data_IF_053829291888
#
_entry.id   IF_053829291888
#
_cell.length_a   1.000
_cell.length_b   1.000
_cell.length_c   1.000
_cell.angle_alpha   90.00
_cell.angle_beta   90.00
_cell.angle_gamma   90.00
#
_symmetry.space_group_name_H-M   'P 1'
#
loop_
_entity.id
_entity.type
_entity.pdbx_description
1 polymer ?
#
# COMPACT_ATOMS: atom_id res chain seq x y z
N UNK A 1 -4.48 14.06 -14.01
CA UNK A 1 -4.64 12.41 -13.63
C UNK A 1 -4.56 12.17 -12.18
N UNK A 2 -5.22 10.76 -11.68
CA UNK A 2 -5.76 10.70 -9.87
C UNK A 2 -4.48 10.87 -9.66
N UNK A 3 -4.30 11.29 -7.95
CA UNK A 3 -3.29 10.61 -6.83
C UNK A 3 -3.65 9.29 -6.90
N UNK A 4 -2.57 8.27 -6.94
CA UNK A 4 -2.01 6.86 -6.91
C UNK A 4 -1.62 6.41 -5.32
N UNK A 5 -2.74 5.02 -5.20
CA UNK A 5 -2.52 4.81 -3.81
C UNK A 5 -1.37 3.10 -4.20
N UNK A 6 -0.37 3.19 -3.91
CA UNK A 6 0.27 1.75 -3.46
C UNK A 6 -0.24 0.93 -2.31
N UNK A 7 -1.01 0.02 -2.27
CA UNK A 7 -0.89 -1.00 -1.55
C UNK A 7 -0.64 -2.46 -1.75
N UNK A 8 0.54 -2.50 -0.65
CA UNK A 8 0.68 -3.87 -0.09
C UNK A 8 -0.28 -4.89 0.10
N UNK A 9 -0.67 -6.09 0.01
CA UNK A 9 -1.63 -7.06 0.82
C UNK A 9 -1.02 -8.35 1.01
N UNK A 10 -1.65 -8.94 1.99
CA UNK A 10 -1.47 -10.34 2.53
C UNK A 10 -2.34 -11.32 3.37
N UNK A 11 -2.57 -12.27 2.37
CA UNK A 11 -3.76 -12.81 2.29
C UNK A 11 -3.56 -14.62 3.42
N UNK A 12 -3.91 -14.51 4.27
CA UNK A 12 -3.92 -15.67 4.98
C UNK A 12 -5.04 -16.50 5.79
N UNK A 13 -5.53 -17.54 5.47
CA UNK A 13 -6.45 -18.05 5.97
C UNK A 13 -6.18 -20.22 5.89
N UNK A 14 -7.29 -20.71 5.66
CA UNK A 14 -7.42 -22.13 5.03
C UNK A 14 -6.80 -22.08 3.91
N UNK A 15 -5.51 -23.54 3.56
CA UNK A 15 -4.57 -23.49 2.50
C UNK A 15 -5.77 -24.16 1.29
N UNK A 16 -6.64 -24.68 1.32
CA UNK A 16 -7.62 -24.61 0.41
C UNK A 16 -8.13 -23.28 -0.16
N UNK A 17 -8.64 -22.42 0.17
CA UNK A 17 -9.22 -21.17 0.12
C UNK A 17 -7.95 -20.66 -0.39
N UNK A 18 -7.24 -20.51 0.42
CA UNK A 18 -5.67 -19.76 -0.37
C UNK A 18 -5.75 -20.28 -2.05
N UNK A 19 -5.23 -21.38 -1.92
CA UNK A 19 -5.11 -22.09 -3.54
C UNK A 19 -6.34 -21.83 -4.19
N UNK A 20 -7.25 -22.10 -4.14
CA UNK A 20 -8.79 -21.60 -4.82
C UNK A 20 -8.62 -20.10 -5.27
N UNK A 21 -8.12 -19.09 -4.53
CA UNK A 21 -8.28 -17.85 -4.46
C UNK A 21 -6.84 -17.30 -5.73
N UNK A 22 -5.65 -17.80 -5.11
CA UNK A 22 -4.89 -17.48 -6.10
C UNK A 22 -4.94 -18.17 -7.11
N UNK A 23 -5.08 -19.17 -7.47
CA UNK A 23 -5.75 -20.35 -8.73
C UNK A 23 -6.53 -19.16 -10.06
N UNK A 24 -7.86 -18.36 -9.19
CA UNK A 24 -8.62 -17.99 -9.60
C UNK A 24 -7.85 -16.50 -10.19
N UNK A 25 -7.41 -15.49 -9.33
CA UNK A 25 -6.37 -14.52 -9.77
C UNK A 25 -5.48 -14.39 -10.90
N UNK A 26 -4.71 -16.27 -10.79
CA UNK A 26 -3.47 -16.01 -11.82
C UNK A 26 -4.49 -16.43 -12.69
N UNK A 27 -5.88 -17.50 -13.02
CA UNK A 27 -6.25 -17.62 -14.48
C UNK A 27 -6.89 -16.02 -15.20
N UNK A 28 -6.47 -14.44 -13.84
CA UNK A 28 -7.55 -13.73 -14.80
C UNK A 28 -6.23 -13.22 -15.70
N UNK A 29 -5.04 -13.23 -14.27
CA UNK A 29 -4.37 -12.75 -15.22
C UNK A 29 -3.22 -12.88 -16.54
N UNK A 30 -3.46 -14.35 -16.54
CA UNK A 30 -2.71 -15.01 -17.88
C UNK A 30 -3.91 -15.01 -19.24
N UNK A 31 -5.16 -14.74 -19.04
CA UNK A 31 -5.81 -13.79 -19.89
C UNK A 31 -5.14 -13.21 -20.94
N UNK A 32 -5.56 -13.37 -22.34
CA UNK A 32 -5.47 -12.88 -23.55
C UNK A 32 -5.45 -11.40 -23.17
N UNK A 33 -6.89 -11.55 -22.70
CA UNK A 33 -7.77 -10.22 -23.02
C UNK A 33 -8.36 -10.07 -21.11
N UNK A 34 -8.98 -9.20 -21.11
CA UNK A 34 -9.66 -8.63 -19.67
C UNK A 34 -11.14 -9.25 -19.65
N UNK A 35 -11.44 -10.19 -19.01
CA UNK A 35 -12.68 -10.84 -18.79
C UNK A 35 -13.66 -9.78 -18.77
N UNK A 36 -13.73 -8.70 -18.10
CA UNK A 36 -14.92 -7.61 -18.16
C UNK A 36 -14.25 -6.32 -18.94
N UNK A 37 -14.61 -5.65 -20.17
CA UNK A 37 -13.69 -4.37 -20.91
C UNK A 37 -13.85 -3.47 -19.93
N UNK A 38 -12.42 -3.03 -19.73
CA UNK A 38 -12.01 -1.89 -18.87
C UNK A 38 -10.41 -1.22 -19.73
N UNK A 39 -10.57 -0.37 -18.96
CA UNK A 39 -9.12 0.49 -19.79
C UNK A 39 -7.51 -0.28 -18.88
N UNK A 40 -7.71 -1.28 -17.81
CA UNK A 40 -6.08 -1.17 -16.84
C UNK A 40 -5.75 -2.49 -17.30
N UNK A 41 -6.64 -3.51 -17.94
CA UNK A 41 -6.20 -5.04 -18.26
C UNK A 41 -6.72 -6.23 -17.64
N UNK A 42 -6.46 -6.96 -17.87
CA UNK A 42 -6.51 -8.10 -17.54
C UNK A 42 -6.64 -8.65 -16.02
N UNK A 43 -5.34 -7.70 -14.95
CA UNK A 43 -5.05 -7.74 -13.77
C UNK A 43 -6.60 -6.32 -13.04
N UNK A 44 -6.96 -5.64 -13.67
CA UNK A 44 -8.17 -4.61 -13.43
C UNK A 44 -8.97 -5.41 -11.95
N UNK A 45 -9.06 -4.66 -11.10
CA UNK A 45 -9.79 -5.22 -9.86
C UNK A 45 -10.93 -5.77 -9.87
N UNK A 46 -12.04 -5.05 -11.00
CA UNK A 46 -13.56 -5.47 -11.58
C UNK A 46 -13.58 -6.61 -12.06
N UNK A 47 -12.46 -7.25 -12.81
CA UNK A 47 -12.07 -8.74 -13.10
C UNK A 47 -12.05 -9.27 -12.15
N UNK A 48 -11.43 -8.93 -11.22
CA UNK A 48 -11.69 -9.84 -9.74
C UNK A 48 -13.02 -9.84 -9.07
N UNK A 49 -14.02 -8.75 -9.01
CA UNK A 49 -15.04 -8.29 -8.60
C UNK A 49 -15.66 -9.54 -9.18
N UNK A 50 -15.71 -9.50 -10.47
CA UNK A 50 -16.93 -9.82 -11.46
C UNK A 50 -16.63 -11.97 -11.57
N UNK A 51 -15.71 -12.09 -11.26
CA UNK A 51 -15.13 -13.77 -10.96
C UNK A 51 -15.05 -14.09 -9.75
N UNK A 52 -15.57 -13.41 -8.90
CA UNK A 52 -15.91 -13.41 -7.48
C UNK A 52 -17.74 -13.55 -7.67
N UNK A 53 -18.19 -13.50 -8.65
CA UNK A 53 -19.94 -13.46 -8.76
C UNK A 53 -20.64 -12.06 -8.14
N UNK A 54 -19.93 -11.28 -8.26
CA UNK A 54 -19.92 -10.06 -8.11
C UNK A 54 -20.22 -8.41 -8.85
N UNK A 55 -21.36 -7.95 -8.62
CA UNK A 55 -21.57 -6.98 -9.80
C UNK A 55 -19.96 -5.68 -9.85
N UNK A 56 -19.29 -5.63 -10.98
CA UNK A 56 -18.03 -4.41 -10.49
C UNK A 56 -18.93 -3.07 -10.60
N UNK A 57 -20.24 -2.72 -11.10
CA UNK A 57 -20.69 -1.55 -10.63
C UNK A 57 -21.02 -1.01 -9.67
N UNK A 58 -21.26 -1.94 -8.58
CA UNK A 58 -22.12 -1.54 -7.51
C UNK A 58 -20.15 -1.72 -6.33
N UNK A 59 -19.29 -1.46 -7.08
CA UNK A 59 -17.96 -1.67 -6.67
C UNK A 59 -16.91 -0.64 -7.14
N UNK A 60 -16.07 0.03 -6.20
CA UNK A 60 -14.61 0.95 -6.88
C UNK A 60 -13.47 0.60 -6.99
N UNK A 61 -13.53 -0.29 -8.94
CA UNK A 61 -12.64 -0.96 -8.70
C UNK A 61 -11.54 0.01 -9.32
N UNK A 62 -11.37 0.73 -8.84
CA UNK A 62 -10.08 2.08 -9.34
C UNK A 62 -8.89 1.60 -9.18
N UNK A 63 -8.37 -0.03 -10.10
CA UNK A 63 -7.10 -0.11 -9.94
C UNK A 63 -6.92 -1.10 -10.54
N UNK A 64 -5.75 -1.68 -10.33
CA UNK A 64 -5.31 -3.39 -10.75
C UNK A 64 -4.52 -3.44 -9.36
N UNK A 65 -4.46 -5.15 -9.30
CA UNK A 65 -3.33 -6.30 -9.25
C UNK A 65 -2.30 -6.20 -9.70
N UNK A 66 -0.82 -6.30 -9.03
CA UNK A 66 0.08 -6.66 -9.42
C UNK A 66 1.68 -7.67 -8.78
N UNK A 67 2.38 -8.24 -9.12
CA UNK A 67 3.40 -9.44 -8.44
C UNK A 67 2.34 -10.48 -7.33
N UNK A 68 0.98 -10.96 -8.10
CA UNK A 68 0.72 -11.88 -7.66
C UNK A 68 1.55 -13.15 -7.10
N UNK A 69 2.01 -13.73 -5.98
CA UNK A 69 3.09 -14.96 -5.51
C UNK A 69 2.29 -15.34 -4.26
N UNK A 70 3.03 -17.02 -4.43
CA UNK A 70 2.09 -17.04 -3.11
C UNK A 70 3.50 -17.60 -2.42
N UNK A 71 3.46 -17.23 -1.08
CA UNK A 71 5.02 -17.09 0.20
C UNK A 71 4.58 -18.04 1.36
N UNK A 72 5.04 -19.32 0.73
CA UNK A 72 4.52 -19.88 1.89
C UNK A 72 2.93 -20.37 2.16
N UNK A 73 3.03 -20.25 3.00
CA UNK A 73 0.92 -20.37 3.34
C UNK A 73 0.23 -18.82 2.80
N UNK A 74 0.58 -18.34 2.78
CA UNK A 74 -0.24 -16.94 1.87
C UNK A 74 -0.34 -16.35 0.46
N UNK A 75 -0.82 -15.64 0.21
CA UNK A 75 -0.66 -14.89 -1.27
C UNK A 75 -0.35 -13.74 -0.22
N UNK A 76 0.69 -13.00 -1.25
CA UNK A 76 1.13 -11.58 -1.47
C UNK A 76 0.65 -10.98 -2.55
N UNK A 77 0.80 -9.67 -2.96
CA UNK A 77 -0.12 -8.72 -4.23
C UNK A 77 0.00 -7.47 -3.77
N UNK A 78 0.78 -6.46 -4.67
CA UNK A 78 0.21 -4.80 -4.68
C UNK A 78 -1.43 -4.58 -5.32
N UNK A 79 -1.40 -3.56 -5.08
CA UNK A 79 -2.50 -2.86 -5.87
C UNK A 79 -2.11 -1.66 -6.24
N UNK A 80 -2.38 -0.97 -7.20
CA UNK A 80 -2.23 0.56 -7.38
C UNK A 80 -3.59 0.73 -7.95
N UNK A 81 -4.29 1.69 -7.08
CA UNK A 81 -5.83 2.44 -7.11
C UNK A 81 -5.75 3.89 -7.09
N UNK A 82 -6.58 4.44 -7.77
CA UNK A 82 -6.61 5.84 -7.35
C UNK A 82 -7.10 6.49 -6.09
N UNK A 83 -6.65 7.42 -5.47
CA UNK A 83 -6.95 8.20 -4.32
C UNK A 83 -7.17 7.49 -2.79
N UNK A 84 -7.14 6.12 -3.14
CA UNK A 84 -7.17 5.12 -1.35
C UNK A 84 -7.43 3.84 -2.40
N UNK A 85 -7.03 2.90 -1.34
CA UNK A 85 -7.03 1.39 -1.75
C UNK A 85 -8.58 0.85 -1.27
N UNK A 86 -8.81 0.01 -2.52
CA UNK A 86 -10.08 -0.54 -2.40
C UNK A 86 -9.90 -1.67 -2.03
N UNK A 87 -10.58 -1.64 -0.36
CA UNK A 87 -10.47 -2.57 0.45
C UNK A 87 -11.29 -3.35 0.07
N UNK A 88 -12.62 -2.35 -0.22
CA UNK A 88 -13.52 -3.59 -0.41
C UNK A 88 -13.51 -4.81 -1.37
N UNK A 89 -12.83 -4.99 -2.32
CA UNK A 89 -12.62 -5.77 -3.64
C UNK A 89 -12.19 -6.84 -2.38
N UNK A 90 -11.50 -6.71 -1.20
CA UNK A 90 -10.71 -7.83 -0.91
C UNK A 90 -11.84 -7.72 0.50
N UNK A 91 -12.46 -7.63 0.74
CA UNK A 91 -13.91 -7.99 1.85
C UNK A 91 -15.30 -8.75 1.07
N UNK A 92 -14.89 -8.46 -0.40
CA UNK A 92 -15.96 -9.85 -1.54
C UNK A 92 -14.86 -11.22 -1.46
N UNK A 93 -13.81 -10.52 -1.67
CA UNK A 93 -12.93 -12.05 -1.37
C UNK A 93 -13.01 -12.84 0.05
N UNK A 94 -13.18 -12.55 1.09
CA UNK A 94 -13.31 -12.68 2.22
C UNK A 94 -15.49 -13.35 2.53
N UNK A 95 -16.07 -12.68 2.31
CA UNK A 95 -17.40 -12.75 1.56
C UNK A 95 -17.10 -14.20 0.97
N UNK A 96 -16.62 -14.59 0.03
CA UNK A 96 -16.45 -16.26 -0.89
C UNK A 96 -15.69 -16.84 -0.44
N UNK A 97 -15.08 -16.49 0.73
CA UNK A 97 -13.91 -17.33 0.90
C UNK A 97 -13.83 -17.17 2.54
N UNK A 98 -14.46 -17.66 3.68
CA UNK A 98 -14.93 -17.11 5.00
C UNK A 98 -13.64 -17.45 5.97
N UNK A 99 -12.94 -18.54 5.69
CA UNK A 99 -11.56 -18.39 6.41
C UNK A 99 -10.57 -17.43 5.98
N UNK A 100 -10.56 -17.43 5.56
CA UNK A 100 -9.42 -15.60 4.64
C UNK A 100 -9.87 -14.28 5.23
N UNK A 101 -8.41 -13.36 5.75
CA UNK A 101 -7.83 -12.97 5.97
C UNK A 101 -6.90 -12.23 5.46
N UNK A 102 -7.36 -10.82 5.16
CA UNK A 102 -6.11 -9.59 4.46
C UNK A 102 -5.84 -9.09 5.49
N UNK A 103 -4.08 -8.65 5.21
CA UNK A 103 -3.43 -7.57 6.18
C UNK A 103 -3.25 -6.26 4.41
N UNK A 104 -2.99 -5.54 5.06
CA UNK A 104 -2.71 -4.43 4.18
C UNK A 104 -1.86 -3.68 5.00
N UNK A 105 -0.81 -2.70 3.97
CA UNK A 105 -0.36 -1.09 4.15
C UNK A 105 -0.24 -0.72 2.91
N UNK A 106 -0.74 0.45 3.13
CA UNK A 106 -1.34 1.67 2.20
C UNK A 106 -0.57 2.85 2.04
N UNK A 107 -0.36 3.60 0.91
CA UNK A 107 0.33 4.66 1.05
C UNK A 107 -0.63 5.58 -0.22
N UNK A 108 -1.10 6.80 -0.25
CA UNK A 108 -0.98 7.69 -0.99
C UNK A 108 -0.68 9.02 -0.77
N UNK A 109 0.33 9.47 -1.34
CA UNK A 109 1.07 10.75 -0.68
C UNK A 109 -0.05 12.49 -0.81
N UNK A 110 -0.32 12.10 -2.04
CA UNK A 110 -1.59 12.89 -2.11
C UNK A 110 -2.78 14.00 -1.64
N UNK A 111 -2.88 12.49 -0.62
CA UNK A 111 -4.45 12.54 0.18
C UNK A 111 -3.75 12.78 1.31
N UNK A 112 -2.37 12.20 1.30
CA UNK A 112 -1.88 12.19 2.70
C UNK A 112 -2.66 10.56 3.63
N UNK A 113 -3.10 9.44 2.68
CA UNK A 113 -3.27 8.51 3.24
C UNK A 113 -1.94 7.23 3.39
N UNK A 114 -1.60 7.23 4.92
CA UNK A 114 -1.07 6.33 5.24
C UNK A 114 -1.36 5.42 6.46
N UNK A 115 -1.90 4.15 5.71
CA UNK A 115 -2.78 3.10 6.79
C UNK A 115 -2.51 1.49 6.82
N UNK A 116 -2.38 1.03 7.93
CA UNK A 116 -2.78 -0.54 8.07
C UNK A 116 -3.47 -1.06 8.55
N UNK A 117 -3.81 -2.21 7.99
CA UNK A 117 -4.90 -3.11 9.41
C UNK A 117 -4.06 -3.97 9.65
N UNK A 118 -2.72 -4.34 9.90
CA UNK A 118 -2.02 -5.03 10.65
C UNK A 118 -1.48 -4.55 12.04
N UNK A 119 -2.29 -3.82 12.85
CA UNK A 119 -2.00 -3.41 14.34
C UNK A 119 -0.65 -4.18 14.84
N UNK A 120 -0.41 -5.48 14.89
CA UNK A 120 0.36 -6.49 15.40
C UNK A 120 1.59 -6.52 14.52
N UNK A 121 1.49 -6.07 13.54
CA UNK A 121 3.09 -6.26 12.89
C UNK A 121 3.67 -7.61 12.07
N UNK A 122 2.86 -8.56 11.86
CA UNK A 122 3.28 -9.63 11.71
C UNK A 122 3.19 -9.73 10.02
N UNK A 123 2.67 -8.98 9.43
CA UNK A 123 2.94 -8.75 7.95
C UNK A 123 4.13 -7.40 7.48
N UNK A 124 3.36 -5.92 7.80
CA UNK A 124 3.91 -5.04 8.30
C UNK A 124 3.66 -4.69 9.22
N UNK A 125 5.47 -4.84 9.64
CA UNK A 125 6.04 -3.84 10.82
C UNK A 125 6.23 -2.46 11.08
N UNK A 126 6.18 -2.08 9.65
CA UNK A 126 6.56 -0.65 9.59
C UNK A 126 5.48 0.15 10.16
N UNK A 127 6.04 1.28 11.01
CA UNK A 127 4.83 2.28 11.72
C UNK A 127 5.05 3.96 11.07
N UNK A 128 6.12 4.24 10.56
CA UNK A 128 6.17 5.33 9.99
C UNK A 128 7.39 5.19 8.75
N UNK A 129 6.95 5.79 7.46
CA UNK A 129 7.70 6.34 6.63
C UNK A 129 8.70 7.72 6.38
N UNK A 130 9.56 7.31 6.14
CA UNK A 130 10.33 9.10 5.54
C UNK A 130 10.50 9.36 4.40
N UNK A 131 9.97 10.27 3.96
CA UNK A 131 9.64 10.55 2.81
C UNK A 131 10.42 11.93 2.40
N UNK A 132 12.17 11.99 1.57
CA UNK A 132 12.37 13.37 1.86
C UNK A 132 13.23 13.36 0.23
N UNK A 133 12.87 14.73 -0.50
CA UNK A 133 13.87 14.81 -1.66
C UNK A 133 15.26 16.61 -0.77
N UNK A 134 16.04 16.04 -0.85
CA UNK A 134 17.23 17.19 -0.25
C UNK A 134 17.02 18.14 -1.35
N UNK A 135 18.05 19.50 -0.42
CA UNK A 135 18.29 20.49 -1.24
C UNK A 135 19.11 20.41 -2.76
N UNK A 136 20.21 19.22 -2.60
CA UNK A 136 20.90 18.81 -3.35
C UNK A 136 20.22 17.81 -4.57
N UNK A 137 18.83 17.92 -4.61
CA UNK A 137 17.69 17.19 -5.18
C UNK A 137 18.23 15.57 -5.13
N UNK A 138 18.47 15.40 -4.05
CA UNK A 138 18.61 13.42 -3.74
C UNK A 138 17.02 13.13 -2.64
N UNK A 139 16.85 11.94 -3.49
CA UNK A 139 15.78 11.48 -3.20
C UNK A 139 15.72 10.24 -2.31
N UNK A 140 15.68 10.50 -0.72
CA UNK A 140 15.78 9.42 0.22
C UNK A 140 14.61 9.64 1.01
N UNK A 141 14.34 7.49 1.07
CA UNK A 141 13.58 7.32 2.03
C UNK A 141 13.48 5.90 2.85
N UNK A 142 12.82 5.81 4.03
CA UNK A 142 12.80 4.63 4.88
C UNK A 142 11.87 4.40 5.48
N UNK A 143 11.75 3.03 6.00
CA UNK A 143 10.50 2.47 6.41
C UNK A 143 11.10 2.04 7.81
N UNK A 144 10.46 2.53 9.49
CA UNK A 144 10.50 1.96 10.08
C UNK A 144 9.46 1.41 11.06
N UNK A 145 9.82 1.06 12.26
CA UNK A 145 8.92 0.15 13.08
C UNK A 145 8.54 1.20 14.15
N UNK A 146 9.48 1.66 14.41
CA UNK A 146 8.66 2.95 15.85
C UNK A 146 9.77 4.20 15.64
N UNK A 147 9.07 5.34 15.90
CA UNK A 147 9.45 6.73 15.92
C UNK A 147 10.61 6.55 16.39
N UNK A 148 11.74 6.52 17.33
CA UNK A 148 12.93 6.27 18.19
C UNK A 148 13.89 6.22 16.96
N UNK A 149 13.60 4.91 16.01
CA UNK A 149 14.78 4.49 15.35
C UNK A 149 14.85 5.66 14.16
N UNK A 150 13.45 5.62 13.65
CA UNK A 150 13.49 6.64 12.22
C UNK A 150 14.22 8.47 12.86
N UNK A 151 13.95 8.82 13.79
CA UNK A 151 14.93 10.00 14.87
C UNK A 151 15.87 9.88 14.44
N UNK A 152 16.30 9.13 15.27
CA UNK A 152 18.29 8.36 15.08
C UNK A 152 18.66 8.47 13.68
N UNK A 153 17.62 7.74 12.85
CA UNK A 153 18.00 7.49 11.31
C UNK A 153 18.46 9.02 10.44
N UNK A 154 17.43 9.18 10.70
CA UNK A 154 17.33 11.16 10.37
C UNK A 154 18.31 11.75 10.50
N UNK A 155 18.59 11.87 12.06
CA UNK A 155 19.45 12.98 12.32
C UNK A 155 20.91 12.49 11.84
N UNK A 156 21.55 11.04 11.30
CA UNK A 156 22.27 10.54 11.04
C UNK A 156 22.48 10.93 9.58
N UNK A 157 21.87 10.79 9.16
CA UNK A 157 21.79 11.19 7.22
C UNK A 157 21.27 12.53 7.06
N UNK A 158 21.02 13.32 8.07
CA UNK A 158 21.04 14.69 8.12
C UNK A 158 21.90 15.54 8.66
N UNK A 159 22.17 15.19 9.42
CA UNK A 159 23.71 15.65 10.67
C UNK A 159 23.15 16.70 11.80
N UNK A 160 21.41 16.87 11.36
CA UNK A 160 20.73 17.91 12.34
C UNK A 160 20.06 16.92 13.59
N UNK A 161 20.03 17.57 14.45
CA UNK A 161 19.41 17.08 15.79
C UNK A 161 17.93 16.97 15.74
N UNK A 162 17.65 15.55 15.47
CA UNK A 162 16.07 15.05 15.90
C UNK A 162 15.54 14.11 16.66
N UNK A 163 15.04 14.87 17.16
CA UNK A 163 13.99 14.56 18.84
C UNK A 163 12.62 14.32 18.97
N UNK A 164 12.08 14.53 17.78
CA UNK A 164 10.07 15.71 17.98
C UNK A 164 10.20 15.26 16.13
N UNK A 165 8.42 14.68 15.98
CA UNK A 165 8.05 15.53 14.79
C UNK A 165 8.07 16.65 14.10
N UNK A 166 8.50 17.35 15.71
CA UNK A 166 8.97 19.32 15.34
C UNK A 166 9.89 19.70 14.21
N UNK A 167 11.00 18.78 14.77
CA UNK A 167 12.30 18.89 14.37
C UNK A 167 12.62 18.75 12.92
N UNK A 168 11.53 17.62 12.48
CA UNK A 168 11.43 17.14 11.44
C UNK A 168 10.50 18.35 10.42
N UNK A 169 9.61 18.51 11.04
CA UNK A 169 8.66 19.95 10.52
C UNK A 169 9.77 20.83 10.41
N UNK A 170 10.96 21.71 11.17
CA UNK A 170 11.44 22.56 11.20
C UNK A 170 12.83 22.47 10.11
N UNK A 171 12.84 21.21 10.10
CA UNK A 171 14.08 20.24 8.56
C UNK A 171 13.25 21.05 7.64
N UNK A 172 12.11 20.06 7.53
CA UNK A 172 11.20 20.72 6.11
C UNK A 172 11.39 22.27 5.32
N UNK A 173 10.77 23.10 6.60
CA UNK A 173 10.81 24.42 6.34
C UNK A 173 12.15 25.16 6.30
N UNK A 174 13.37 24.68 6.48
CA UNK A 174 15.21 24.78 6.21
C UNK A 174 15.07 24.41 4.70
N UNK A 175 14.77 23.16 4.39
CA UNK A 175 15.09 22.81 2.96
C UNK A 175 14.10 23.63 1.92
N UNK A 176 12.92 23.54 1.95
CA UNK A 176 11.89 24.36 1.33
C UNK A 176 12.29 25.59 1.15
N UNK A 177 13.06 26.38 2.23
CA UNK A 177 13.29 27.75 2.12
C UNK A 177 14.79 27.88 0.57
N UNK A 178 15.86 26.60 0.65
CA UNK A 178 16.93 26.21 -0.38
C UNK A 178 16.66 26.19 -1.81
N UNK A 179 15.58 25.32 -1.97
CA UNK A 179 14.92 24.50 -3.50
C UNK A 179 13.17 24.14 -3.05
N UNK A 180 12.72 24.92 -3.82
CA UNK A 180 11.46 24.36 -4.13
C UNK A 180 10.63 23.02 -3.99
N UNK A 181 11.89 22.50 -4.78
CA UNK A 181 11.29 21.20 -4.85
C UNK A 181 12.10 20.11 -3.72
N UNK A 182 12.81 20.49 -2.60
CA UNK A 182 12.96 20.19 -1.87
C UNK A 182 12.00 19.49 -0.57
N UNK A 183 11.65 18.89 0.20
CA UNK A 183 10.73 18.31 0.71
C UNK A 183 11.31 17.43 2.42
N UNK A 184 10.56 17.17 3.17
CA UNK A 184 11.41 16.06 4.40
C UNK A 184 10.10 15.99 5.25
N UNK A 185 9.28 14.89 5.08
CA UNK A 185 8.07 14.45 5.36
C UNK A 185 8.53 12.88 6.41
N UNK A 186 8.08 13.00 7.75
CA UNK A 186 7.75 11.41 7.97
C UNK A 186 6.16 11.77 8.48
N UNK A 187 6.04 10.27 7.95
CA UNK A 187 4.91 9.76 8.05
C UNK A 187 4.55 8.68 9.20
N UNK A 188 3.38 8.72 9.89
CA UNK A 188 3.05 7.82 10.65
C UNK A 188 1.71 6.89 10.25
N UNK A 189 1.53 5.13 10.04
CA UNK A 189 1.12 4.82 9.34
C UNK A 189 -0.08 4.45 10.60
N UNK A 190 -1.20 5.02 10.07
CA UNK A 190 -2.56 4.77 11.01
C UNK A 190 -3.01 3.54 11.02
N UNK A 191 -3.32 3.04 12.26
CA UNK A 191 -3.79 1.87 12.27
C UNK A 191 -5.47 1.45 12.45
N UNK A 192 -6.13 0.79 10.77
CA UNK A 192 -7.58 0.88 10.45
C UNK A 192 -7.89 0.21 10.68
N UNK A 193 -9.85 -0.24 11.61
CA UNK A 193 -10.09 -1.47 12.02
C UNK A 193 -10.98 -1.96 10.82
#
# INVERSE_FOLDING_TARGET
MPNWCSSAYVIEGDAKEIKSLYELMKRLEDMEKPSVKNGFGTTWLGCLVDALGKDWNDVYCRGEWSSLEVDGEVIRLYTETAWSPCNEVFDLVREKYPSLYYYFQAEEPGMGIYETNDSSGVYFPDRYFFDACTPEEEYISEYFENQEDAFKWIEKETGKPIRSAKDVEALDAEWSEKCEDAFCYLHEFEVIS
#
